data_IF_085210929257
#
_entry.id   IF_085210929257
#
_cell.length_a   1.000
_cell.length_b   1.000
_cell.length_c   1.000
_cell.angle_alpha   90.00
_cell.angle_beta   90.00
_cell.angle_gamma   90.00
#
_symmetry.space_group_name_H-M   'P 1'
#
loop_
_entity.id
_entity.type
_entity.pdbx_description
1 polymer ?
#
# COMPACT_ATOMS: atom_id res chain seq x y z
N UNK A 1 -62.03 -5.13 -34.10
CA UNK A 1 -62.02 -4.01 -33.78
C UNK A 1 -61.40 -3.27 -31.87
N UNK A 2 -62.29 -3.54 -31.48
CA UNK A 2 -62.28 -3.46 -29.52
C UNK A 2 -61.14 -4.46 -29.40
N UNK A 3 -60.70 -5.43 -29.96
CA UNK A 3 -60.55 -6.56 -29.30
C UNK A 3 -58.78 -6.31 -29.53
N UNK A 4 -58.21 -5.77 -30.87
CA UNK A 4 -57.07 -5.40 -31.36
C UNK A 4 -56.71 -5.09 -30.60
N UNK A 5 -57.51 -3.53 -30.41
CA UNK A 5 -57.13 -2.18 -29.39
C UNK A 5 -56.13 -2.62 -27.69
N UNK A 6 -57.49 -3.58 -27.45
CA UNK A 6 -56.86 -3.95 -26.04
C UNK A 6 -55.53 -5.05 -25.91
N UNK A 7 -55.22 -5.37 -27.55
CA UNK A 7 -53.80 -6.64 -27.13
C UNK A 7 -53.17 -5.37 -27.70
N UNK A 8 -53.17 -4.18 -28.66
CA UNK A 8 -52.00 -3.44 -28.53
C UNK A 8 -51.95 -2.48 -27.32
N UNK A 9 -53.03 -2.48 -26.07
CA UNK A 9 -52.50 -1.77 -24.97
C UNK A 9 -51.96 -2.61 -24.21
N UNK A 10 -52.09 -3.89 -24.09
CA UNK A 10 -51.38 -4.95 -23.20
C UNK A 10 -49.89 -4.71 -23.76
N UNK A 11 -49.57 -5.33 -25.36
CA UNK A 11 -48.06 -5.01 -25.88
C UNK A 11 -47.59 -3.75 -25.14
N UNK A 12 -48.02 -2.76 -25.85
CA UNK A 12 -47.41 -1.26 -25.00
C UNK A 12 -47.17 -1.36 -23.50
N UNK A 13 -47.81 -1.72 -22.58
CA UNK A 13 -47.64 -1.80 -21.65
C UNK A 13 -46.25 -2.83 -21.03
N UNK A 14 -46.26 -3.80 -21.90
CA UNK A 14 -45.27 -4.71 -21.09
C UNK A 14 -43.85 -4.45 -22.11
N UNK A 15 -43.98 -3.45 -22.42
CA UNK A 15 -42.32 -2.95 -23.40
C UNK A 15 -42.34 -1.74 -22.40
N UNK A 16 -43.31 -1.16 -21.89
CA UNK A 16 -42.85 -0.13 -20.41
C UNK A 16 -41.32 -0.58 -19.72
N UNK A 17 -41.76 -2.21 -19.20
CA UNK A 17 -40.53 -2.87 -18.47
C UNK A 17 -39.60 -3.40 -18.38
N UNK A 18 -39.10 -3.73 -20.28
CA UNK A 18 -37.70 -3.49 -20.56
C UNK A 18 -37.11 -2.62 -20.54
N UNK A 19 -36.89 -1.47 -19.98
CA UNK A 19 -35.88 -0.03 -20.13
C UNK A 19 -34.96 0.23 -19.10
N UNK A 20 -35.66 -0.96 -18.03
CA UNK A 20 -34.12 -0.45 -16.85
C UNK A 20 -33.24 -1.19 -16.48
N UNK A 21 -32.72 -2.12 -17.58
CA UNK A 21 -31.39 -2.38 -17.91
C UNK A 21 -30.55 -1.41 -17.53
N UNK A 22 -30.32 -0.39 -16.81
CA UNK A 22 -29.45 0.74 -17.48
C UNK A 22 -27.83 0.34 -16.37
N UNK A 23 -27.00 -0.49 -16.28
CA UNK A 23 -25.91 -0.71 -15.18
C UNK A 23 -25.67 0.61 -14.40
N UNK A 24 -26.06 0.06 -13.43
CA UNK A 24 -25.69 1.39 -12.32
C UNK A 24 -24.12 1.44 -11.92
N UNK A 25 -23.89 2.29 -11.93
CA UNK A 25 -22.32 2.82 -11.71
C UNK A 25 -22.10 3.43 -10.68
N UNK A 26 -21.27 3.19 -9.57
CA UNK A 26 -21.00 4.17 -8.53
C UNK A 26 -19.54 4.47 -8.78
N UNK A 27 -19.15 5.57 -8.03
CA UNK A 27 -17.35 5.06 -8.01
C UNK A 27 -16.81 5.68 -6.31
N UNK A 28 -15.80 5.40 -6.18
CA UNK A 28 -14.90 5.55 -4.72
C UNK A 28 -13.43 6.28 -4.77
N UNK A 29 -13.19 6.96 -4.17
CA UNK A 29 -11.99 7.07 -4.01
C UNK A 29 -10.84 5.92 -3.45
N UNK A 30 -10.38 5.07 -3.92
CA UNK A 30 -9.88 3.77 -2.63
C UNK A 30 -8.65 4.33 -2.19
N UNK A 31 -7.74 4.78 -2.80
CA UNK A 31 -6.23 5.72 -1.82
C UNK A 31 -7.08 6.30 -0.53
N UNK A 32 -7.97 7.21 -0.65
CA UNK A 32 -8.77 8.07 0.44
C UNK A 32 -9.11 6.92 1.18
N UNK A 33 -9.91 6.05 0.66
CA UNK A 33 -9.98 5.00 1.95
C UNK A 33 -9.15 4.28 2.52
N UNK A 34 -8.37 3.52 2.12
CA UNK A 34 -7.74 2.98 2.50
C UNK A 34 -6.25 3.29 3.22
N UNK A 35 -6.40 5.29 3.06
CA UNK A 35 -5.73 5.80 3.92
C UNK A 35 -6.26 6.43 5.23
N UNK A 36 -7.63 6.13 4.88
CA UNK A 36 -8.32 6.89 6.42
C UNK A 36 -8.75 5.92 7.12
N UNK A 37 -8.05 4.23 6.84
CA UNK A 37 -8.25 3.07 7.46
C UNK A 37 -7.35 3.41 8.52
N UNK A 38 -8.02 2.51 10.38
CA UNK A 38 -7.22 2.89 11.45
C UNK A 38 -6.02 2.13 11.29
N UNK A 39 -6.15 0.42 10.80
CA UNK A 39 -5.03 -0.22 10.19
C UNK A 39 -3.62 0.07 9.00
N UNK A 40 -4.00 1.17 8.59
CA UNK A 40 -3.15 2.08 7.90
C UNK A 40 -2.27 2.72 8.66
N UNK A 41 -2.55 3.49 9.88
CA UNK A 41 -2.14 4.17 10.48
C UNK A 41 -1.37 2.73 11.71
N UNK A 42 -1.47 2.37 12.34
CA UNK A 42 -0.91 0.94 12.52
C UNK A 42 0.32 0.75 12.04
N UNK A 43 0.00 0.28 10.42
CA UNK A 43 0.61 -0.43 9.61
C UNK A 43 2.25 0.91 9.40
N UNK A 44 1.72 2.54 9.02
CA UNK A 44 2.95 3.19 9.03
C UNK A 44 3.35 3.25 10.46
N UNK A 45 2.95 3.13 11.54
CA UNK A 45 3.82 3.45 12.80
C UNK A 45 4.75 1.90 13.21
N UNK A 46 4.36 1.26 12.62
CA UNK A 46 5.03 -0.53 12.60
C UNK A 46 6.41 -0.12 11.86
N UNK A 47 6.03 -0.05 10.23
CA UNK A 47 7.13 0.68 9.35
C UNK A 47 8.26 1.64 10.12
N UNK A 48 7.51 2.68 10.36
CA UNK A 48 8.60 3.65 10.70
C UNK A 48 9.50 3.32 11.81
N UNK A 49 8.86 2.42 13.16
CA UNK A 49 9.30 2.24 14.08
C UNK A 49 10.78 1.10 13.87
N UNK A 50 10.29 0.38 12.50
CA UNK A 50 11.29 -1.04 12.13
C UNK A 50 12.38 -0.27 11.26
N UNK A 51 12.09 0.90 10.50
CA UNK A 51 12.77 1.61 9.61
C UNK A 51 13.90 2.08 10.92
N UNK A 52 13.46 3.07 11.56
CA UNK A 52 13.94 3.55 12.98
C UNK A 52 15.18 2.40 13.18
N UNK A 53 14.52 1.34 14.06
CA UNK A 53 15.57 0.48 14.30
C UNK A 53 16.69 -0.05 13.58
N UNK A 54 16.41 -0.09 12.08
CA UNK A 54 17.33 -0.44 10.90
C UNK A 54 18.97 0.98 10.99
N UNK A 55 18.12 1.87 11.15
CA UNK A 55 19.10 3.63 10.93
C UNK A 55 19.62 3.01 11.85
N UNK A 56 19.44 3.19 13.04
CA UNK A 56 20.40 3.42 14.41
C UNK A 56 21.60 2.20 14.20
N UNK A 57 20.98 0.95 14.02
CA UNK A 57 21.86 -0.17 13.74
C UNK A 57 22.84 0.25 13.01
N UNK A 58 22.55 0.84 11.41
CA UNK A 58 23.47 1.37 10.49
C UNK A 58 24.22 2.53 11.52
N UNK A 59 23.97 3.30 11.76
CA UNK A 59 24.89 4.39 12.67
C UNK A 59 25.30 4.09 13.51
N UNK A 60 25.23 2.83 14.55
CA UNK A 60 26.01 2.23 15.62
C UNK A 60 27.73 1.68 14.94
N UNK A 61 26.93 0.67 13.82
CA UNK A 61 28.32 -0.15 12.90
C UNK A 61 29.41 0.68 12.09
N UNK A 62 28.30 2.30 11.81
CA UNK A 62 29.12 3.26 10.96
C UNK A 62 29.97 4.17 12.16
N UNK A 63 29.84 3.99 13.18
CA UNK A 63 31.00 4.46 14.27
C UNK A 63 31.48 3.24 14.53
N UNK A 64 31.49 2.33 14.97
CA UNK A 64 32.40 1.34 15.19
C UNK A 64 33.70 1.43 14.18
N UNK A 65 33.15 1.47 13.00
CA UNK A 65 34.23 1.19 12.02
C UNK A 65 35.08 2.25 11.88
N UNK A 66 34.13 3.80 12.14
CA UNK A 66 34.98 4.76 12.31
C UNK A 66 36.09 4.76 13.48
N UNK A 67 35.55 4.36 14.32
CA UNK A 67 36.59 4.09 15.55
C UNK A 67 37.57 3.27 15.19
N UNK A 68 37.75 2.07 14.60
CA UNK A 68 38.66 1.09 14.32
C UNK A 68 39.35 2.19 13.52
N UNK A 69 39.05 2.38 12.07
CA UNK A 69 39.44 3.20 11.59
C UNK A 69 40.58 4.35 11.87
N UNK A 70 40.23 5.06 13.04
CA UNK A 70 40.82 6.04 13.63
C UNK A 70 41.46 5.41 14.45
N UNK A 71 41.98 4.13 15.53
CA UNK A 71 42.20 3.71 16.18
C UNK A 71 44.15 2.93 15.56
N UNK A 72 42.79 2.37 14.11
CA UNK A 72 44.15 1.71 13.08
C UNK A 72 45.31 2.55 12.88
N UNK A 73 44.79 3.74 12.07
CA UNK A 73 45.78 4.84 12.07
C UNK A 73 46.94 5.34 12.72
N UNK A 74 46.57 5.55 14.29
CA UNK A 74 47.24 5.99 15.32
C UNK A 74 48.04 5.04 15.63
N UNK A 75 47.87 4.33 15.87
CA UNK A 75 48.66 2.76 16.05
C UNK A 75 49.74 2.04 14.66
N UNK A 76 49.53 2.38 13.90
CA UNK A 76 50.27 1.85 12.03
C UNK A 76 51.55 1.80 12.24
N UNK A 77 52.15 3.26 12.15
CA UNK A 77 53.73 3.35 12.82
C UNK A 77 54.71 2.35 13.95
N UNK A 78 53.27 1.78 14.41
CA UNK A 78 54.00 0.51 16.10
C UNK A 78 53.77 -0.41 15.75
N UNK A 79 53.25 -1.07 14.89
CA UNK A 79 52.81 -2.53 14.08
C UNK A 79 53.64 -3.17 12.97
N UNK A 80 53.65 -4.12 12.57
CA UNK A 80 53.95 -4.73 11.58
C UNK A 80 53.20 -4.75 10.28
N UNK A 81 53.53 -4.68 9.11
CA UNK A 81 53.43 -4.43 7.56
C UNK A 81 52.03 -5.95 7.90
N UNK A 82 52.15 -6.83 8.59
CA UNK A 82 51.81 -7.98 8.10
C UNK A 82 50.47 -7.70 9.46
N UNK A 83 50.50 -7.09 10.60
CA UNK A 83 49.59 -6.82 11.27
C UNK A 83 48.92 -5.65 10.59
N UNK A 84 49.15 -4.06 9.77
CA UNK A 84 48.21 -3.64 9.11
C UNK A 84 47.49 -3.84 7.85
N UNK A 85 48.27 -4.94 7.17
CA UNK A 85 47.56 -5.39 6.08
C UNK A 85 46.31 -5.90 6.68
N UNK A 86 46.49 -7.20 7.60
CA UNK A 86 45.02 -8.00 8.63
C UNK A 86 44.25 -7.03 9.15
N UNK A 87 44.73 -5.81 9.43
CA UNK A 87 43.36 -4.45 9.61
C UNK A 87 42.62 -4.11 8.52
N UNK A 88 43.48 -4.08 7.43
CA UNK A 88 43.21 -3.18 6.72
C UNK A 88 42.44 -4.34 5.95
N UNK A 89 41.91 -5.75 5.70
CA UNK A 89 41.39 -6.52 5.54
C UNK A 89 40.21 -6.25 6.29
N UNK A 90 40.08 -6.33 7.94
CA UNK A 90 39.26 -6.60 9.10
C UNK A 90 37.96 -4.62 8.44
N UNK A 91 38.90 -3.55 8.25
CA UNK A 91 38.07 -2.58 7.99
C UNK A 91 37.48 -2.52 6.49
N UNK A 92 37.69 -3.42 5.25
CA UNK A 92 37.08 -3.39 4.44
C UNK A 92 36.25 -4.66 4.42
N UNK A 93 36.31 -5.55 5.29
CA UNK A 93 35.48 -6.77 5.68
C UNK A 93 34.16 -5.75 6.62
N UNK A 94 34.21 -5.30 7.51
CA UNK A 94 33.18 -3.32 8.24
C UNK A 94 32.24 -3.36 7.43
N UNK A 95 33.25 -2.59 6.47
CA UNK A 95 31.82 -1.89 5.66
C UNK A 95 31.49 -2.25 4.46
N UNK A 96 31.90 -3.61 3.92
CA UNK A 96 31.46 -4.63 3.21
C UNK A 96 30.20 -5.15 3.70
N UNK A 97 30.03 -5.74 5.11
CA UNK A 97 28.84 -5.83 6.01
C UNK A 97 28.11 -4.96 6.58
N UNK A 98 28.38 -3.86 6.77
CA UNK A 98 27.61 -2.36 6.50
C UNK A 98 26.58 -2.56 5.35
N UNK A 99 27.47 -2.38 3.98
CA UNK A 99 26.74 -2.42 3.00
C UNK A 99 25.84 -3.45 2.79
N UNK A 100 25.90 -4.91 2.94
CA UNK A 100 24.99 -6.24 3.07
C UNK A 100 24.22 -5.85 3.91
N UNK A 101 24.08 -5.53 5.19
CA UNK A 101 23.25 -5.25 5.96
C UNK A 101 22.27 -3.96 5.83
N UNK A 102 22.63 -2.88 4.90
CA UNK A 102 21.51 -1.90 4.82
C UNK A 102 20.85 -2.42 3.69
N UNK A 103 21.71 -3.11 2.39
CA UNK A 103 20.75 -3.78 1.17
C UNK A 103 19.54 -4.70 2.11
N UNK A 104 20.26 -5.52 2.55
CA UNK A 104 18.83 -6.68 3.73
C UNK A 104 17.72 -5.44 3.86
N UNK A 105 18.34 -4.50 5.01
CA UNK A 105 16.97 -3.85 6.01
C UNK A 105 15.97 -3.25 4.61
N UNK A 106 16.53 -2.81 3.87
CA UNK A 106 15.88 -2.25 2.56
C UNK A 106 14.96 -3.32 1.88
N UNK A 107 15.23 -4.43 1.90
CA UNK A 107 14.65 -5.70 1.16
C UNK A 107 13.73 -6.14 2.28
N UNK A 108 13.92 -5.63 3.76
CA UNK A 108 12.89 -6.74 4.61
C UNK A 108 12.11 -5.14 4.92
N UNK A 109 12.12 -4.20 4.52
CA UNK A 109 11.46 -3.19 5.05
C UNK A 109 10.49 -3.34 3.90
N UNK A 110 10.96 -3.36 2.74
CA UNK A 110 9.59 -3.35 1.48
C UNK A 110 8.86 -4.85 1.72
N UNK A 111 9.52 -6.21 1.78
CA UNK A 111 8.37 -7.21 2.13
C UNK A 111 7.97 -7.00 3.13
N UNK A 112 8.36 -6.32 4.34
CA UNK A 112 7.34 -5.40 5.77
C UNK A 112 6.14 -4.95 5.17
N UNK A 113 6.44 -3.85 4.20
CA UNK A 113 5.32 -3.09 3.77
C UNK A 113 4.14 -3.79 3.13
N UNK A 114 4.74 -4.39 2.13
CA UNK A 114 4.00 -5.72 1.33
C UNK A 114 3.09 -6.29 2.25
N UNK A 115 3.74 -7.05 3.24
CA UNK A 115 3.14 -8.22 4.03
C UNK A 115 1.73 -6.93 5.22
N UNK A 116 2.18 -6.38 5.31
CA UNK A 116 0.67 -5.23 6.00
C UNK A 116 0.10 -4.35 5.05
N UNK A 117 0.35 -4.02 3.86
CA UNK A 117 -1.01 -3.28 2.97
C UNK A 117 -1.90 -4.28 2.39
N UNK A 118 -0.85 -5.27 1.72
CA UNK A 118 -2.16 -6.62 1.39
C UNK A 118 -3.34 -6.73 1.82
N UNK A 119 -3.01 -7.22 3.30
CA UNK A 119 -4.55 -7.31 3.94
C UNK A 119 -5.37 -6.38 3.81
N UNK A 120 -4.69 -4.80 4.28
CA UNK A 120 -5.63 -3.74 4.15
C UNK A 120 -6.59 -3.70 3.09
N UNK A 121 -5.79 -3.64 2.18
CA UNK A 121 -6.24 -3.36 0.70
C UNK A 121 -7.43 -4.51 0.21
N UNK A 122 -6.91 -5.32 0.55
CA UNK A 122 -7.51 -6.71 0.44
C UNK A 122 -9.36 -6.22 1.11
N UNK A 123 -8.88 -6.30 2.84
CA UNK A 123 -10.45 -5.91 3.37
C UNK A 123 -10.95 -4.63 2.89
N UNK A 124 -10.07 -3.65 2.45
CA UNK A 124 -11.19 -1.92 1.95
C UNK A 124 -12.15 -2.61 0.33
N UNK A 125 -11.10 -2.93 -0.37
CA UNK A 125 -11.74 -3.90 -1.70
C UNK A 125 -13.34 -4.98 -1.56
N UNK A 126 -13.11 -6.18 -0.54
CA UNK A 126 -14.28 -6.72 0.11
C UNK A 126 -15.53 -5.88 0.90
N UNK A 127 -15.45 -4.33 1.79
CA UNK A 127 -15.87 -3.90 1.38
C UNK A 127 -16.67 -2.99 0.93
N UNK A 128 -15.97 -2.24 -0.32
CA UNK A 128 -16.27 -1.77 -1.26
C UNK A 128 -17.16 -2.85 -1.92
N UNK A 129 -16.65 -3.72 -2.34
CA UNK A 129 -17.79 -5.07 -2.90
C UNK A 129 -19.34 -5.41 -2.37
N UNK A 130 -19.14 -5.41 -0.72
CA UNK A 130 -19.91 -5.82 -0.35
C UNK A 130 -21.09 -4.74 -0.23
N UNK A 131 -20.33 -3.31 -0.36
CA UNK A 131 -21.86 -1.96 -0.11
C UNK A 131 -21.56 -2.11 -1.26
N UNK A 132 -21.23 -1.82 -2.72
CA UNK A 132 -21.88 -2.23 -4.10
C UNK A 132 -22.79 -2.56 -4.13
N UNK A 133 -22.78 -4.40 -3.87
CA UNK A 133 -23.71 -5.52 -4.05
C UNK A 133 -25.11 -5.23 -3.34
N UNK A 134 -25.21 -4.39 -2.02
CA UNK A 134 -26.13 -4.40 -1.14
C UNK A 134 -26.91 -3.41 -1.42
N UNK A 135 -26.17 -1.84 -2.32
CA UNK A 135 -27.18 -0.72 -3.31
C UNK A 135 -27.43 -0.85 -4.44
N UNK A 136 -26.98 -2.73 -5.09
CA UNK A 136 -27.43 -2.71 -6.41
C UNK A 136 -26.43 -1.95 -7.39
N UNK A 137 -25.05 -1.76 -7.31
CA UNK A 137 -24.44 -1.27 -8.23
C UNK A 137 -23.74 -2.20 -8.92
N UNK A 138 -23.58 -2.22 -10.23
CA UNK A 138 -23.07 -3.25 -11.28
C UNK A 138 -21.69 -2.90 -11.31
N UNK A 139 -20.89 -2.02 -11.18
CA UNK A 139 -19.82 -1.02 -11.63
C UNK A 139 -19.24 -0.49 -10.29
N UNK A 140 -18.06 -0.06 -9.60
CA UNK A 140 -17.43 0.68 -9.10
C UNK A 140 -16.47 1.40 -9.82
N UNK A 141 -16.40 2.38 -10.15
CA UNK A 141 -14.94 3.32 -10.75
C UNK A 141 -14.32 3.68 -9.26
N UNK A 142 -12.61 3.34 -9.65
CA UNK A 142 -11.82 4.37 -9.16
C UNK A 142 -11.33 5.75 -9.23
N UNK A 143 -12.39 6.50 -8.55
CA UNK A 143 -11.61 7.69 -8.77
C UNK A 143 -10.91 8.60 -8.10
N UNK A 144 -9.42 7.91 -7.73
CA UNK A 144 -8.87 8.19 -7.46
C UNK A 144 -7.73 8.85 -8.64
N UNK A 145 -7.03 9.89 -8.01
CA UNK A 145 -6.51 10.82 -9.41
C UNK A 145 -5.43 10.15 -10.05
N UNK A 146 -5.45 10.21 -11.29
CA UNK A 146 -4.58 9.02 -12.73
C UNK A 146 -5.06 8.06 -12.38
N UNK A 147 -5.98 7.57 -11.82
CA UNK A 147 -6.50 6.21 -12.33
C UNK A 147 -7.78 5.96 -13.22
N UNK A 148 -7.78 7.27 -14.33
CA UNK A 148 -8.35 7.24 -15.31
C UNK A 148 -9.92 7.53 -15.49
N UNK A 149 -10.13 8.13 -14.36
CA UNK A 149 -11.33 8.73 -14.28
C UNK A 149 -11.40 10.02 -14.24
N UNK A 150 -12.10 10.87 -15.29
CA UNK A 150 -11.92 12.25 -15.68
C UNK A 150 -12.91 13.16 -14.89
N UNK A 151 -13.71 12.48 -14.84
CA UNK A 151 -15.56 12.99 -14.04
C UNK A 151 -16.13 11.87 -13.35
N UNK A 152 -16.42 12.34 -11.76
CA UNK A 152 -17.13 11.04 -11.53
C UNK A 152 -18.55 11.74 -10.46
N UNK A 153 -19.26 12.31 -11.53
CA UNK A 153 -21.00 12.62 -10.79
C UNK A 153 -21.52 11.84 -10.37
N UNK A 154 -21.44 10.43 -9.86
CA UNK A 154 -22.46 9.47 -9.40
C UNK A 154 -22.28 9.32 -8.27
N UNK A 155 -23.06 8.15 -7.43
CA UNK A 155 -22.65 7.97 -6.26
C UNK A 155 -21.45 7.53 -5.90
N UNK A 156 -21.33 8.33 -5.02
CA UNK A 156 -20.06 7.77 -4.21
C UNK A 156 -20.14 7.12 -2.82
N UNK A 157 -19.34 5.74 -3.23
CA UNK A 157 -19.71 5.09 -1.82
C UNK A 157 -18.53 5.12 -0.73
N UNK A 158 -17.52 6.43 -0.72
CA UNK A 158 -16.89 6.46 0.31
C UNK A 158 -17.38 6.76 1.70
N UNK A 159 -18.23 7.24 1.93
CA UNK A 159 -18.68 6.98 3.22
C UNK A 159 -19.82 5.91 3.69
N UNK A 160 -20.26 5.44 2.89
CA UNK A 160 -20.75 3.77 2.79
C UNK A 160 -19.75 2.88 3.57
N UNK A 161 -18.85 3.07 2.64
CA UNK A 161 -17.74 1.89 3.22
C UNK A 161 -17.06 2.06 4.23
N UNK A 162 -16.77 3.67 4.54
CA UNK A 162 -16.00 3.48 5.95
C UNK A 162 -17.25 2.76 6.76
N UNK A 163 -18.10 3.22 7.17
CA UNK A 163 -19.17 2.56 8.10
C UNK A 163 -19.48 1.24 7.57
N UNK A 164 -19.17 0.34 6.53
CA UNK A 164 -19.36 -1.20 6.32
C UNK A 164 -18.08 -1.29 7.44
N UNK A 165 -16.70 -0.66 7.20
CA UNK A 165 -15.40 -0.85 7.73
C UNK A 165 -15.57 -0.82 9.26
N UNK A 166 -16.63 0.28 9.96
CA UNK A 166 -16.87 0.59 11.34
C UNK A 166 -16.41 1.68 11.79
N UNK A 167 -15.70 2.99 10.85
CA UNK A 167 -14.90 3.77 11.28
C UNK A 167 -15.54 5.39 10.04
#
# INVERSE_FOLDING_TARGET
MRKIKILLLILCVTLSFAVNSQSKVAHINSTELVSSMPEMNEAKAELEKLAKTYENDIQTKAAELQSKVKQYDTEASTQTDEENARRLQEVQGMEQSIRQYQSQAQQELQKKEFDLLKPITEKAQAAIVKVAKSQGFTYVLDSTQGQGVILADGKDLLEDVKRELGF
#
